data_IF_497018879649
#
_entry.id   IF_497018879649
#
_cell.length_a   1.000
_cell.length_b   1.000
_cell.length_c   1.000
_cell.angle_alpha   90.00
_cell.angle_beta   90.00
_cell.angle_gamma   90.00
#
_symmetry.space_group_name_H-M   'P 1'
#
loop_
_entity.id
_entity.type
_entity.pdbx_description
1 polymer ?
#
# COMPACT_ATOMS: atom_id res chain seq x y z
N UNK A 1 -9.51 23.81 -9.25
CA UNK A 1 -9.59 22.24 -9.88
C UNK A 1 -9.42 22.03 -7.98
N UNK A 2 -9.86 20.95 -7.33
CA UNK A 2 -10.00 20.32 -6.19
C UNK A 2 -9.08 18.73 -6.39
N UNK A 3 -8.18 18.41 -5.45
CA UNK A 3 -7.98 17.07 -5.37
C UNK A 3 -7.02 16.77 -3.98
N UNK A 4 -6.79 15.66 -3.95
CA UNK A 4 -5.68 15.30 -2.60
C UNK A 4 -4.05 15.04 -2.79
N UNK A 5 -3.54 15.55 -2.04
CA UNK A 5 -2.59 15.32 -2.11
C UNK A 5 -1.60 14.30 -1.05
N UNK A 6 -1.34 12.93 -1.81
CA UNK A 6 -1.35 11.64 -1.16
C UNK A 6 0.52 11.66 -0.91
N UNK A 7 0.91 11.03 -0.17
CA UNK A 7 2.07 10.39 0.60
C UNK A 7 2.55 9.11 -0.27
N UNK A 8 3.61 9.38 -0.82
CA UNK A 8 4.58 8.02 -1.25
C UNK A 8 6.10 7.80 -1.09
N UNK A 9 6.57 7.07 -0.19
CA UNK A 9 7.79 6.54 -0.28
C UNK A 9 7.59 5.28 -1.20
N UNK A 10 8.38 5.46 -2.29
CA UNK A 10 8.48 4.03 -3.10
C UNK A 10 9.14 3.30 -2.61
N UNK A 11 8.35 1.60 -2.96
CA UNK A 11 8.72 0.68 -2.29
C UNK A 11 9.05 -0.21 -3.72
N UNK A 12 10.38 -0.05 -3.73
CA UNK A 12 10.95 -0.96 -5.18
C UNK A 12 11.28 -2.36 -4.51
N UNK A 13 11.49 -3.21 -5.52
CA UNK A 13 11.36 -4.85 -5.34
C UNK A 13 13.34 -4.48 -5.37
N UNK A 14 13.90 -5.51 -4.22
CA UNK A 14 14.74 -5.16 -3.98
C UNK A 14 15.98 -6.55 -4.70
N UNK A 15 15.12 -7.35 -5.32
CA UNK A 15 15.82 -7.94 -6.71
C UNK A 15 14.51 -8.30 -7.68
N UNK A 16 14.78 -8.79 -8.68
CA UNK A 16 14.16 -8.80 -10.05
C UNK A 16 13.17 -10.25 -9.91
N UNK A 17 13.29 -11.33 -8.59
CA UNK A 17 12.65 -12.21 -8.08
C UNK A 17 11.29 -11.50 -7.98
N UNK A 18 9.86 -12.88 -8.91
CA UNK A 18 8.73 -12.68 -8.66
C UNK A 18 8.19 -12.22 -6.90
N UNK A 19 8.96 -13.30 -6.05
CA UNK A 19 8.84 -12.62 -4.65
C UNK A 19 8.65 -11.27 -4.19
N UNK A 20 9.79 -10.46 -4.19
CA UNK A 20 9.91 -9.03 -4.13
C UNK A 20 9.35 -8.29 -4.99
N UNK A 21 9.09 -8.52 -6.18
CA UNK A 21 7.74 -7.86 -7.20
C UNK A 21 6.69 -7.93 -6.38
N UNK A 22 5.94 -9.16 -6.01
CA UNK A 22 5.21 -9.51 -5.60
C UNK A 22 5.03 -8.06 -4.10
N UNK A 23 6.16 -8.50 -3.24
CA UNK A 23 6.37 -7.95 -2.23
C UNK A 23 6.44 -6.16 -2.22
N UNK A 24 6.83 -5.71 -3.57
CA UNK A 24 7.11 -4.03 -3.59
C UNK A 24 5.47 -3.73 -4.01
N UNK A 25 4.77 -4.71 -4.74
CA UNK A 25 3.80 -4.14 -5.44
C UNK A 25 2.39 -4.23 -3.56
N UNK A 26 2.42 -5.82 -3.18
CA UNK A 26 1.73 -5.13 -2.05
C UNK A 26 2.30 -3.79 -0.54
N UNK A 27 3.51 -3.86 -0.92
CA UNK A 27 4.35 -2.60 0.16
C UNK A 27 3.51 -1.53 -0.67
N UNK A 28 2.98 -1.10 -1.86
CA UNK A 28 2.70 0.20 -2.47
C UNK A 28 1.77 0.61 -2.26
N UNK A 29 0.44 -0.54 -2.56
CA UNK A 29 -0.85 -0.67 -2.34
C UNK A 29 -1.17 -0.55 -0.74
N UNK A 30 -0.28 -0.92 0.48
CA UNK A 30 -1.17 -0.75 1.74
C UNK A 30 -0.39 0.94 2.04
N UNK A 31 0.46 1.62 1.20
CA UNK A 31 0.88 3.18 1.18
C UNK A 31 -0.04 3.67 1.06
N UNK A 32 0.09 4.07 -1.06
CA UNK A 32 -0.46 4.74 -1.38
C UNK A 32 -1.71 4.07 -1.81
N UNK A 33 -1.99 2.96 -2.57
CA UNK A 33 -2.71 2.22 -2.67
C UNK A 33 -4.43 2.52 -1.98
N UNK A 34 -4.58 1.80 -0.92
CA UNK A 34 -5.02 2.51 0.11
C UNK A 34 -6.37 3.51 0.47
N UNK A 35 -5.61 4.59 -0.26
CA UNK A 35 -6.15 6.24 -0.20
C UNK A 35 -6.42 6.44 -2.06
N UNK A 36 -5.24 6.07 -2.85
CA UNK A 36 -5.47 5.86 -4.21
C UNK A 36 -6.40 5.37 -4.85
N UNK A 37 -6.55 4.11 -4.28
CA UNK A 37 -7.25 2.86 -5.02
C UNK A 37 -8.80 3.08 -5.29
N UNK A 38 -9.47 4.11 -4.07
CA UNK A 38 -11.06 4.17 -4.07
C UNK A 38 -11.08 5.40 -5.09
N UNK A 39 -10.06 6.66 -4.78
CA UNK A 39 -10.16 7.68 -5.54
C UNK A 39 -9.70 7.82 -6.95
N UNK A 40 -8.70 7.41 -7.82
CA UNK A 40 -8.32 7.63 -8.82
C UNK A 40 -8.56 6.13 -9.65
N UNK A 41 -8.73 4.85 -9.06
CA UNK A 41 -9.19 3.95 -10.44
C UNK A 41 -10.30 4.15 -10.92
N UNK A 42 -10.95 3.39 -11.65
CA UNK A 42 -12.21 3.19 -12.61
C UNK A 42 -12.74 2.66 -11.81
N UNK A 43 -12.61 1.14 -11.20
CA UNK A 43 -13.45 0.41 -10.49
C UNK A 43 -13.74 1.40 -9.06
N UNK A 44 -13.04 1.83 -8.25
CA UNK A 44 -12.86 2.75 -6.99
C UNK A 44 -13.06 1.27 -5.97
N UNK A 45 -12.84 1.68 -4.73
CA UNK A 45 -12.75 0.46 -3.80
C UNK A 45 -11.28 0.70 -3.57
N UNK A 46 -11.07 -0.15 -2.23
CA UNK A 46 -9.75 -0.43 -2.15
C UNK A 46 -9.44 -1.74 -2.78
N UNK A 47 -7.88 -1.72 -2.94
CA UNK A 47 -7.05 -2.97 -3.61
C UNK A 47 -7.43 -4.10 -3.15
N UNK A 48 -7.27 -4.56 -4.27
CA UNK A 48 -7.89 -6.21 -4.31
C UNK A 48 -6.88 -6.93 -3.19
N UNK A 49 -5.43 -6.70 -4.16
CA UNK A 49 -4.62 -7.15 -2.99
C UNK A 49 -4.83 -7.16 -1.38
N UNK A 50 -4.89 -5.90 -1.13
CA UNK A 50 -4.67 -5.45 -0.28
C UNK A 50 -6.04 -5.82 0.82
N UNK A 51 -7.36 -6.39 0.39
CA UNK A 51 -8.51 -6.77 0.63
C UNK A 51 -8.26 -8.10 1.23
N UNK A 52 -7.92 -8.78 0.43
CA UNK A 52 -7.55 -10.29 0.14
C UNK A 52 -6.74 -10.95 1.46
N UNK A 53 -5.47 -10.15 1.16
CA UNK A 53 -4.45 -9.96 2.19
C UNK A 53 -4.81 -9.84 3.96
N UNK A 54 -5.76 -8.39 4.08
CA UNK A 54 -6.12 -8.54 5.29
C UNK A 54 -7.56 -9.79 5.41
N UNK A 55 -8.25 -9.94 5.14
CA UNK A 55 -9.18 -10.69 5.11
C UNK A 55 -8.05 -12.14 5.70
N UNK A 56 -7.24 -12.68 4.74
CA UNK A 56 -5.98 -14.08 5.45
C UNK A 56 -5.63 -13.44 6.68
N UNK A 57 -5.34 -12.54 6.82
CA UNK A 57 -4.36 -12.04 8.22
C UNK A 57 -5.44 -11.82 9.41
N UNK A 58 -6.70 -11.21 9.18
CA UNK A 58 -7.68 -11.61 10.02
C UNK A 58 -7.97 -13.04 10.42
N UNK A 59 -8.36 -13.67 9.22
CA UNK A 59 -8.59 -15.04 9.77
C UNK A 59 -7.66 -15.64 10.31
N UNK A 60 -7.04 -15.70 10.34
CA UNK A 60 -5.52 -16.74 11.23
C UNK A 60 -5.41 -15.92 12.55
N UNK A 61 -5.87 -14.84 12.64
CA UNK A 61 -6.09 -14.16 14.43
C UNK A 61 -7.14 -14.79 15.08
N UNK A 62 -8.24 -15.25 14.23
CA UNK A 62 -9.38 -16.00 14.39
C UNK A 62 -10.40 -15.05 14.77
N UNK A 63 -10.55 -14.03 13.97
CA UNK A 63 -11.59 -12.94 13.52
C UNK A 63 -12.38 -13.81 12.49
N UNK A 64 -13.34 -13.57 12.27
CA UNK A 64 -14.89 -13.61 11.67
C UNK A 64 -14.75 -12.79 10.62
N UNK A 65 -14.63 -11.52 10.90
CA UNK A 65 -14.64 -10.22 9.32
C UNK A 65 -13.13 -10.13 9.47
N UNK A 66 -12.69 -9.48 8.26
CA UNK A 66 -11.65 -8.51 7.87
C UNK A 66 -11.01 -7.77 8.56
N UNK A 67 -10.37 -7.08 9.20
CA UNK A 67 -9.65 -5.64 9.89
C UNK A 67 -10.06 -4.46 8.90
N UNK A 68 -10.23 -4.79 7.61
CA UNK A 68 -10.23 -3.64 6.85
C UNK A 68 -11.76 -3.57 6.36
N UNK A 69 -12.41 -1.79 6.99
CA UNK A 69 -14.03 -2.21 6.33
C UNK A 69 -14.38 -2.21 5.09
N UNK A 70 -15.51 -2.72 4.42
CA UNK A 70 -16.12 -2.76 3.39
C UNK A 70 -16.60 -1.88 3.19
N UNK A 71 -16.51 -1.12 1.70
CA UNK A 71 -16.88 -0.59 0.89
C UNK A 71 -18.07 -0.42 0.45
N UNK A 72 -19.78 -0.14 0.76
CA UNK A 72 -20.69 -0.16 0.46
C UNK A 72 -20.89 0.46 -1.24
N UNK A 73 -21.21 -0.35 -2.19
CA UNK A 73 -21.52 0.19 -3.42
C UNK A 73 -21.83 1.86 -3.88
N UNK A 74 -22.96 2.14 -2.92
CA UNK A 74 -23.41 4.03 -2.85
C UNK A 74 -21.69 4.53 -2.58
N UNK A 75 -20.96 4.49 -1.22
CA UNK A 75 -19.58 4.88 -1.71
C UNK A 75 -18.62 4.24 -2.06
N UNK A 76 -18.66 3.74 -2.87
CA UNK A 76 -17.50 3.19 -4.12
C UNK A 76 -17.75 4.29 -5.19
N UNK A 77 -19.50 4.38 -5.68
CA UNK A 77 -19.52 5.50 -6.63
C UNK A 77 -19.83 6.84 -6.30
N UNK A 78 -19.46 7.00 -5.02
CA UNK A 78 -19.94 8.36 -4.61
C UNK A 78 -18.35 8.98 -4.69
N UNK A 79 -16.95 8.04 -4.16
CA UNK A 79 -15.88 8.12 -4.23
C UNK A 79 -14.86 8.36 -5.30
N UNK A 80 -15.32 7.13 -6.04
CA UNK A 80 -14.31 7.38 -7.62
C UNK A 80 -14.55 8.06 -8.36
N UNK A 81 -13.80 8.54 -9.22
CA UNK A 81 -13.38 9.90 -9.36
C UNK A 81 -13.36 11.52 -8.94
N UNK A 82 -13.58 11.40 -7.70
CA UNK A 82 -13.39 12.75 -7.28
C UNK A 82 -12.07 13.45 -7.06
N UNK A 83 -11.77 13.60 -8.11
CA UNK A 83 -10.54 14.38 -8.15
C UNK A 83 -10.69 15.17 -9.66
N UNK A 84 -9.76 16.65 -9.83
CA UNK A 84 -9.28 17.00 -10.77
C UNK A 84 -7.70 17.08 -11.64
N UNK A 85 -7.30 16.22 -10.64
CA UNK A 85 -5.90 15.85 -11.06
C UNK A 85 -4.86 15.01 -9.82
N UNK A 86 -3.64 14.34 -9.90
CA UNK A 86 -3.12 13.32 -9.27
C UNK A 86 -2.02 14.08 -8.46
N UNK A 87 -2.21 14.70 -6.75
CA UNK A 87 -0.96 14.90 -6.18
C UNK A 87 -0.38 13.63 -5.11
N UNK A 88 1.14 14.14 -5.23
CA UNK A 88 2.16 13.36 -5.10
C UNK A 88 3.30 14.10 -4.54
N UNK A 89 3.07 13.83 -2.80
CA UNK A 89 4.50 13.78 -2.11
C UNK A 89 5.26 12.53 -2.02
N UNK A 90 5.86 12.72 -2.36
CA UNK A 90 7.25 11.55 -2.50
C UNK A 90 8.43 12.11 -2.08
N UNK A 91 9.56 11.50 -0.94
CA UNK A 91 10.85 12.11 -0.69
C UNK A 91 12.34 10.95 -0.54
N UNK A 92 11.35 10.27 -0.32
CA UNK A 92 12.33 8.38 -0.74
C UNK A 92 12.17 7.22 -1.39
N UNK A 93 12.90 6.64 -1.57
CA UNK A 93 12.90 4.96 -2.31
C UNK A 93 12.92 3.72 -1.07
N UNK A 94 13.01 3.12 -1.27
CA UNK A 94 13.31 1.85 -0.59
C UNK A 94 13.23 0.02 -0.97
N UNK A 95 14.37 -0.26 -0.78
CA UNK A 95 14.01 -1.20 -1.56
C UNK A 95 13.08 -2.66 -0.31
N UNK A 96 12.67 -3.75 -0.95
CA UNK A 96 11.61 -4.80 -0.26
C UNK A 96 11.66 -5.94 -0.69
N UNK A 97 11.69 -6.73 0.37
CA UNK A 97 11.37 -8.11 0.12
C UNK A 97 10.49 -8.62 0.99
N UNK A 98 9.70 -10.00 1.15
CA UNK A 98 8.70 -10.84 1.10
C UNK A 98 9.56 -10.66 3.06
N UNK A 99 8.29 -10.77 4.31
CA UNK A 99 9.12 -10.94 5.57
C UNK A 99 7.64 -11.72 5.72
N UNK A 100 8.00 -12.37 6.97
CA UNK A 100 6.87 -13.13 8.13
C UNK A 100 6.65 -12.32 9.23
N UNK A 101 7.08 -11.23 9.45
CA UNK A 101 6.91 -10.64 10.17
C UNK A 101 5.82 -9.77 10.15
N UNK A 102 4.28 -10.15 10.59
CA UNK A 102 2.92 -9.49 10.77
C UNK A 102 2.47 -8.71 12.06
N UNK A 103 2.02 -8.31 12.24
CA UNK A 103 1.44 -7.61 13.44
C UNK A 103 0.45 -8.00 13.57
N UNK A 104 -0.61 -7.48 14.80
CA UNK A 104 -1.90 -7.74 15.12
C UNK A 104 -2.57 -6.07 14.65
N UNK A 105 -1.57 -5.36 14.82
CA UNK A 105 -1.81 -4.00 14.38
C UNK A 105 -2.33 -3.50 13.03
N UNK A 106 -3.65 -3.02 12.10
CA UNK A 106 -3.35 -2.66 11.04
C UNK A 106 -2.66 -2.03 10.84
N UNK A 107 -2.37 -2.11 9.64
CA UNK A 107 -0.77 -0.84 9.18
C UNK A 107 0.45 -1.56 7.80
N UNK A 108 0.99 -0.88 7.70
CA UNK A 108 2.32 -1.46 6.74
C UNK A 108 2.59 -3.16 7.36
N UNK A 109 2.64 -2.82 8.70
CA UNK A 109 3.01 -4.22 9.01
C UNK A 109 1.87 -5.56 8.23
N UNK A 110 0.96 -5.26 8.07
CA UNK A 110 -0.04 -6.62 7.08
C UNK A 110 0.37 -6.59 6.07
N UNK A 111 1.08 -5.47 4.81
CA UNK A 111 2.04 -5.75 4.00
C UNK A 111 2.84 -7.04 4.01
N UNK A 112 3.47 -7.49 4.91
CA UNK A 112 4.41 -8.60 5.27
C UNK A 112 6.38 -8.18 4.31
N UNK A 113 6.57 -6.99 4.78
CA UNK A 113 7.82 -6.89 4.03
C UNK A 113 8.80 -6.42 4.89
N UNK A 114 9.72 -6.39 4.17
CA UNK A 114 10.95 -6.20 4.70
C UNK A 114 11.57 -4.92 4.49
N UNK A 115 12.16 -3.82 4.73
CA UNK A 115 12.21 -2.47 4.39
C UNK A 115 13.62 -1.98 4.31
N UNK A 116 14.69 -2.03 3.46
CA UNK A 116 15.98 -1.55 3.40
C UNK A 116 16.41 -0.53 2.80
N UNK A 117 17.04 0.32 3.08
CA UNK A 117 17.80 1.08 2.10
C UNK A 117 19.13 0.41 1.25
N UNK A 118 19.41 0.67 -0.05
CA UNK A 118 20.06 0.13 -0.70
C UNK A 118 21.55 0.95 -0.84
N UNK A 119 22.46 -0.21 -0.20
CA UNK A 119 23.71 0.35 0.44
C UNK A 119 24.62 1.33 -1.17
N UNK A 120 24.52 1.12 -1.78
CA UNK A 120 24.91 2.00 -3.81
C UNK A 120 24.19 2.93 -3.77
N UNK A 121 22.85 3.29 -2.94
CA UNK A 121 22.65 4.71 -2.92
C UNK A 121 23.32 5.66 -2.41
N UNK A 122 23.43 7.21 -2.65
CA UNK A 122 24.22 8.34 -2.08
C UNK A 122 23.58 8.48 -1.03
N UNK A 123 23.98 7.99 -0.09
CA UNK A 123 23.31 8.72 1.07
C UNK A 123 24.28 10.32 1.72
N UNK A 124 23.03 11.35 0.89
CA UNK A 124 22.97 12.58 0.95
C UNK A 124 23.04 13.35 2.34
N UNK A 125 23.83 12.85 3.29
CA UNK A 125 23.72 13.74 3.93
C UNK A 125 24.45 14.55 4.46
N UNK A 126 24.01 15.78 4.69
CA UNK A 126 24.37 16.90 4.89
C UNK A 126 25.52 16.72 5.98
N UNK A 127 27.09 17.15 6.05
CA UNK A 127 27.39 17.54 7.19
C UNK A 127 27.38 18.57 7.98
#
# INVERSE_FOLDING_TARGET
RVSITLNCDWSAPKTDSDEDKAAALRANQFTLGIYAHPIYSAEGDYPAIMKEQLMNLSLAEGRTRSRLPELGEEWVNYIRGTHDFFGLNHYSTSLVSPSTNGTTIFGLSDAQILQETDPNWAVNGTT
#
